data_IF_840241472372
#
_entry.id   IF_840241472372
#
_cell.length_a   1.000
_cell.length_b   1.000
_cell.length_c   1.000
_cell.angle_alpha   90.00
_cell.angle_beta   90.00
_cell.angle_gamma   90.00
#
_symmetry.space_group_name_H-M   'P 1'
#
loop_
_entity.id
_entity.type
_entity.pdbx_description
1 polymer ?
#
# COMPACT_ATOMS: atom_id res chain seq x y z
N UNK A 1 26.65 0.61 0.69
CA UNK A 1 25.35 0.47 -0.29
C UNK A 1 24.61 1.83 0.28
N UNK A 2 24.22 3.08 -0.28
CA UNK A 2 23.44 3.69 -0.10
C UNK A 2 22.04 3.37 0.44
N UNK A 3 21.60 4.05 1.78
CA UNK A 3 20.73 3.32 2.52
C UNK A 3 19.74 3.46 1.59
N UNK A 4 19.11 2.70 1.68
CA UNK A 4 17.44 3.13 0.30
C UNK A 4 16.35 3.32 1.51
N UNK A 5 16.11 5.11 1.52
CA UNK A 5 15.41 5.46 1.95
C UNK A 5 13.85 5.05 1.62
N UNK A 6 13.84 4.40 3.10
CA UNK A 6 11.88 3.40 2.71
C UNK A 6 10.44 4.74 2.76
N UNK A 7 10.22 5.05 2.01
CA UNK A 7 9.12 5.77 2.42
C UNK A 7 7.96 4.80 2.11
N UNK A 8 6.90 4.85 3.67
CA UNK A 8 5.51 3.92 3.58
C UNK A 8 4.82 5.13 3.16
N UNK A 9 3.54 4.59 2.50
CA UNK A 9 2.49 5.28 1.99
C UNK A 9 1.46 4.87 2.27
N UNK A 10 0.77 4.85 3.37
CA UNK A 10 -0.42 4.12 4.20
C UNK A 10 -1.93 5.18 3.89
N UNK A 11 -2.54 4.40 2.63
CA UNK A 11 -3.89 5.39 3.08
C UNK A 11 -4.81 4.23 3.02
N UNK A 12 -5.77 4.67 3.73
CA UNK A 12 -7.30 3.91 3.77
C UNK A 12 -7.78 4.67 2.51
N UNK A 13 -8.44 3.75 1.54
CA UNK A 13 -9.13 4.07 0.27
C UNK A 13 -10.28 3.81 0.64
N UNK A 14 -11.29 5.10 0.43
CA UNK A 14 -12.75 5.02 0.39
C UNK A 14 -12.88 4.75 -1.39
N UNK A 15 -13.27 3.02 -0.96
CA UNK A 15 -13.80 2.23 -1.92
C UNK A 15 -15.21 2.64 -2.32
N UNK A 16 -15.25 3.63 -3.39
CA UNK A 16 -16.56 3.73 -4.64
C UNK A 16 -16.74 2.93 -4.91
N UNK A 17 -16.14 1.58 -4.93
CA UNK A 17 -16.61 0.04 -5.51
C UNK A 17 -17.33 -0.48 -4.93
N UNK A 18 -18.38 -1.67 -5.37
CA UNK A 18 -19.15 -3.04 -4.98
C UNK A 18 -17.92 -3.78 -5.28
N UNK A 19 -17.15 -4.23 -3.76
CA UNK A 19 -16.57 -5.62 -4.27
C UNK A 19 -17.36 -6.34 -3.98
N UNK A 20 -17.50 -7.58 -5.14
CA UNK A 20 -18.14 -8.81 -4.43
C UNK A 20 -17.69 -9.57 -3.53
N UNK A 21 -16.47 -9.35 -3.29
CA UNK A 21 -15.71 -10.34 -2.41
C UNK A 21 -14.27 -9.33 -1.21
N UNK A 22 -14.16 -10.28 -0.72
CA UNK A 22 -12.87 -9.29 -0.03
C UNK A 22 -11.57 -9.24 -0.67
N UNK A 23 -11.53 -10.13 -1.28
CA UNK A 23 -10.07 -10.76 -2.40
C UNK A 23 -10.04 -9.59 -3.50
N UNK A 24 -11.28 -9.05 -4.17
CA UNK A 24 -11.65 -7.87 -4.71
C UNK A 24 -11.33 -6.80 -4.28
N UNK A 25 -11.60 -6.76 -3.07
CA UNK A 25 -11.60 -5.31 -2.02
C UNK A 25 -10.34 -5.05 -2.17
N UNK A 26 -9.47 -6.33 -1.60
CA UNK A 26 -7.93 -5.73 -1.39
C UNK A 26 -6.98 -5.68 -2.63
N UNK A 27 -7.85 -6.55 -4.13
CA UNK A 27 -6.96 -6.11 -5.34
C UNK A 27 -7.35 -4.73 -5.67
N UNK A 28 -8.38 -3.94 -5.35
CA UNK A 28 -8.75 -2.80 -5.76
C UNK A 28 -7.63 -1.77 -4.84
N UNK A 29 -7.52 -1.85 -3.74
CA UNK A 29 -6.85 -1.40 -3.03
C UNK A 29 -5.04 -1.20 -3.12
N UNK A 30 -4.55 -2.15 -3.89
CA UNK A 30 -3.58 -2.98 -4.52
C UNK A 30 -3.65 -2.27 -5.83
N UNK A 31 -4.46 -2.02 -6.73
CA UNK A 31 -4.71 -1.38 -7.72
C UNK A 31 -4.25 0.20 -7.38
N UNK A 32 -5.04 1.09 -6.21
CA UNK A 32 -4.81 2.36 -6.05
C UNK A 32 -3.63 2.24 -5.69
N UNK A 33 -3.09 1.51 -4.57
CA UNK A 33 -1.79 1.77 -3.87
C UNK A 33 -0.65 1.76 -5.09
N UNK A 34 -0.89 0.93 -6.30
CA UNK A 34 0.68 0.69 -7.30
C UNK A 34 0.12 2.18 -8.08
N UNK A 35 -0.97 2.53 -8.36
CA UNK A 35 -1.18 3.89 -9.06
C UNK A 35 -0.29 5.38 -8.10
N UNK A 36 -1.00 4.98 -7.19
CA UNK A 36 -0.21 6.48 -6.54
C UNK A 36 1.22 6.28 -6.11
N UNK A 37 1.61 5.24 -5.81
CA UNK A 37 3.15 5.28 -5.66
C UNK A 37 4.36 5.21 -6.69
N UNK A 38 3.66 4.58 -8.12
CA UNK A 38 3.98 4.88 -9.23
C UNK A 38 4.08 6.38 -9.52
N UNK A 39 2.77 7.25 -9.27
CA UNK A 39 3.09 8.62 -9.49
C UNK A 39 4.47 9.34 -8.40
N UNK A 40 4.33 8.54 -7.41
CA UNK A 40 5.68 9.22 -6.40
C UNK A 40 6.88 8.86 -7.10
N UNK A 41 7.02 7.52 -7.48
CA UNK A 41 8.36 7.11 -7.86
C UNK A 41 8.56 7.98 -9.11
N UNK A 42 7.92 8.42 -10.09
CA UNK A 42 8.27 9.70 -10.76
C UNK A 42 8.58 10.92 -10.60
N UNK A 43 7.94 11.65 -9.53
CA UNK A 43 8.18 12.53 -8.73
C UNK A 43 9.40 12.51 -8.03
N UNK A 44 9.95 11.37 -7.78
CA UNK A 44 11.30 11.33 -7.26
C UNK A 44 12.09 10.96 -8.37
N UNK A 45 11.77 10.34 -9.52
CA UNK A 45 12.73 10.34 -10.78
C UNK A 45 13.26 11.67 -11.03
N UNK A 46 12.31 12.68 -10.82
CA UNK A 46 12.45 14.21 -11.64
C UNK A 46 13.54 14.91 -10.82
N UNK A 47 13.38 14.24 -9.53
CA UNK A 47 14.05 14.89 -8.08
C UNK A 47 15.75 14.20 -8.43
N UNK A 48 15.98 13.39 -9.21
CA UNK A 48 17.10 12.64 -9.64
C UNK A 48 17.05 11.34 -8.82
N UNK A 49 16.02 10.78 -7.88
CA UNK A 49 16.35 9.88 -6.58
C UNK A 49 15.87 8.87 -7.24
N UNK A 50 16.38 7.69 -7.85
CA UNK A 50 15.83 6.21 -8.13
C UNK A 50 14.98 5.37 -6.96
N UNK A 51 13.98 4.85 -7.15
CA UNK A 51 13.19 4.56 -6.10
C UNK A 51 12.45 3.17 -6.90
N UNK A 52 12.40 2.32 -5.76
CA UNK A 52 12.06 0.74 -6.32
C UNK A 52 10.46 0.66 -5.27
N UNK A 53 9.62 0.21 -5.99
CA UNK A 53 8.38 0.17 -5.97
C UNK A 53 8.14 -1.15 -4.89
N UNK A 54 7.57 -1.70 -3.91
CA UNK A 54 7.34 -3.11 -3.03
C UNK A 54 5.40 -2.58 -2.25
N UNK A 55 5.20 -3.35 -3.01
CA UNK A 55 3.41 -3.40 -2.06
C UNK A 55 3.44 -4.23 -1.36
N UNK A 56 2.92 -4.45 -0.14
CA UNK A 56 2.77 -5.56 0.40
C UNK A 56 1.18 -5.56 0.61
N UNK A 57 0.44 -7.11 0.57
CA UNK A 57 -0.70 -7.23 0.90
C UNK A 57 -0.87 -8.91 1.82
N UNK A 58 -1.52 -8.71 2.88
CA UNK A 58 -1.67 -9.64 3.31
C UNK A 58 -2.81 -10.91 2.62
N UNK A 59 -3.10 -10.29 1.62
CA UNK A 59 -4.18 -11.32 1.18
C UNK A 59 -3.76 -11.96 0.65
N UNK A 60 -3.96 -13.61 0.21
CA UNK A 60 -3.58 -14.42 -0.99
C UNK A 60 -4.00 -14.67 -1.76
N UNK A 61 -5.60 -14.44 -2.00
CA UNK A 61 -6.17 -14.15 -3.16
C UNK A 61 -6.30 -13.19 -3.84
N UNK A 62 -6.15 -11.37 -3.51
CA UNK A 62 -5.41 -10.73 -4.00
C UNK A 62 -4.24 -11.00 -4.95
N UNK A 63 -3.41 -11.55 -3.82
CA UNK A 63 -1.74 -11.80 -4.64
C UNK A 63 -1.94 -12.50 -5.91
N UNK A 64 -2.73 -13.82 -5.98
CA UNK A 64 -3.25 -14.76 -6.28
C UNK A 64 -3.85 -14.48 -7.83
N UNK A 65 -4.61 -13.20 -7.90
CA UNK A 65 -5.09 -12.58 -8.83
C UNK A 65 -4.12 -11.35 -9.67
N UNK A 66 -3.32 -10.61 -8.80
CA UNK A 66 -2.32 -9.62 -9.19
C UNK A 66 -1.16 -10.51 -9.76
N UNK A 67 -0.58 -11.86 -9.78
CA UNK A 67 0.22 -12.66 -10.45
C UNK A 67 0.29 -13.18 -11.49
N UNK A 68 -1.29 -13.62 -11.85
CA UNK A 68 -1.77 -14.62 -12.72
C UNK A 68 -1.85 -13.39 -13.94
N UNK A 69 -2.14 -14.18 -15.70
CA UNK A 69 -2.14 -13.69 -16.80
C UNK A 69 -3.61 -13.68 -16.39
N UNK A 70 -4.34 -12.15 -16.81
CA UNK A 70 -5.83 -12.19 -17.20
C UNK A 70 -6.90 -12.37 -15.96
N UNK A 71 -7.95 -11.99 -16.77
CA UNK A 71 -9.26 -11.90 -15.74
C UNK A 71 -9.84 -13.05 -14.74
N UNK A 72 -9.28 -14.59 -15.49
CA UNK A 72 -10.07 -15.91 -14.80
C UNK A 72 -11.14 -15.39 -14.81
N UNK A 73 -12.11 -15.91 -13.94
CA UNK A 73 -13.35 -15.89 -13.81
C UNK A 73 -13.95 -14.68 -13.20
N UNK A 74 -13.32 -13.26 -13.09
CA UNK A 74 -13.57 -12.26 -12.63
C UNK A 74 -14.10 -11.70 -13.94
N UNK A 75 -14.66 -11.59 -14.84
CA UNK A 75 -14.99 -11.15 -15.56
C UNK A 75 -15.70 -9.48 -16.01
N UNK A 76 -16.02 -9.31 -14.80
CA UNK A 76 -16.31 -8.12 -14.25
C UNK A 76 -15.32 -7.36 -13.55
N UNK A 77 -14.14 -7.27 -13.76
CA UNK A 77 -12.78 -6.62 -13.12
C UNK A 77 -12.31 -5.60 -14.19
N UNK A 78 -12.26 -4.69 -14.17
CA UNK A 78 -11.84 -3.37 -14.65
C UNK A 78 -10.02 -3.96 -15.03
N UNK A 79 -10.21 -3.27 -16.69
CA UNK A 79 -9.28 -3.02 -17.10
C UNK A 79 -7.57 -2.44 -16.55
N UNK A 80 -8.43 -1.63 -14.91
CA UNK A 80 -6.93 -1.38 -13.76
C UNK A 80 -6.26 -2.54 -13.69
N UNK A 81 -6.82 -4.05 -13.70
CA UNK A 81 -6.49 -5.27 -12.76
C UNK A 81 -5.57 -5.63 -13.93
N UNK A 82 -5.72 -5.45 -15.24
CA UNK A 82 -5.08 -6.13 -16.54
C UNK A 82 -3.07 -5.02 -16.27
N UNK A 83 -3.73 -3.57 -16.41
CA UNK A 83 -2.19 -2.58 -15.82
C UNK A 83 -1.76 -3.20 -15.04
N UNK A 84 -2.05 -3.63 -13.91
CA UNK A 84 -1.48 -3.74 -13.10
C UNK A 84 -0.68 -4.91 -12.53
N UNK A 85 -1.05 -6.35 -13.63
CA UNK A 85 -0.67 -7.58 -13.75
C UNK A 85 0.02 -7.41 -14.52
N UNK A 86 0.11 -6.47 -15.85
CA UNK A 86 1.23 -5.86 -16.69
C UNK A 86 2.32 -4.72 -15.70
N UNK A 87 2.30 -4.09 -15.16
CA UNK A 87 3.11 -3.44 -14.33
C UNK A 87 4.34 -4.19 -13.74
N UNK A 88 3.51 -5.53 -12.73
CA UNK A 88 4.11 -6.31 -12.15
C UNK A 88 4.75 -7.18 -13.06
N UNK A 89 4.50 -7.49 -14.34
CA UNK A 89 5.27 -8.50 -15.10
C UNK A 89 6.66 -7.95 -15.52
N UNK A 90 6.46 -6.30 -16.11
CA UNK A 90 7.09 -5.26 -16.37
C UNK A 90 8.48 -5.05 -14.92
N UNK A 91 8.56 -5.86 -14.10
CA UNK A 91 8.97 -5.36 -13.10
C UNK A 91 9.34 -3.73 -12.60
N UNK A 92 7.78 -3.47 -12.70
CA UNK A 92 7.73 -1.87 -12.72
C UNK A 92 7.93 -1.54 -10.77
N UNK A 93 6.81 -2.93 -10.67
CA UNK A 93 6.58 -3.02 -9.50
C UNK A 93 7.10 -4.25 -8.51
N UNK A 94 6.94 -4.63 -7.20
CA UNK A 94 6.76 -5.79 -6.51
C UNK A 94 5.81 -6.21 -5.96
N UNK A 95 5.12 -7.19 -5.59
CA UNK A 95 3.97 -7.22 -4.54
C UNK A 95 4.77 -8.66 -4.14
N UNK A 96 4.77 -8.33 -2.65
CA UNK A 96 4.93 -9.26 -1.06
C UNK A 96 3.59 -9.39 -0.43
N UNK A 97 3.96 -10.77 0.00
CA UNK A 97 3.33 -11.06 1.26
C UNK A 97 4.16 -10.30 2.43
N UNK A 98 2.75 -9.66 3.21
CA UNK A 98 3.02 -9.45 5.12
C UNK A 98 2.27 -10.48 5.37
N UNK A 99 2.45 -10.68 6.77
CA UNK A 99 1.99 -11.10 7.92
C UNK A 99 0.63 -10.34 8.49
N UNK A 100 -0.65 -10.75 8.37
CA UNK A 100 -1.70 -9.77 9.18
C UNK A 100 -1.37 -9.00 10.32
N UNK A 101 -0.56 -9.70 11.09
CA UNK A 101 -0.22 -9.40 12.59
C UNK A 101 0.46 -8.91 12.58
N UNK A 102 1.27 -7.86 11.53
CA UNK A 102 2.28 -7.43 11.30
C UNK A 102 2.29 -6.23 10.00
N UNK A 103 0.96 -6.35 9.84
CA UNK A 103 0.38 -5.14 9.23
C UNK A 103 0.22 -4.13 9.44
N UNK A 104 1.39 -2.46 8.82
CA UNK A 104 0.58 -1.63 9.73
C UNK A 104 -0.86 -1.00 9.12
N UNK A 105 -0.81 -1.31 7.77
CA UNK A 105 -2.50 -0.68 6.76
C UNK A 105 -3.40 -1.04 7.85
N UNK A 106 -3.32 -2.32 8.62
CA UNK A 106 -4.46 -2.47 9.79
C UNK A 106 -4.77 -1.23 11.06
N UNK A 107 -3.94 -0.12 10.98
CA UNK A 107 -3.74 1.01 12.18
C UNK A 107 -5.12 1.59 11.82
N UNK A 108 -6.08 1.76 10.21
CA UNK A 108 -6.35 2.75 10.02
C UNK A 108 -8.16 1.79 9.29
N UNK A 109 -7.55 0.47 9.45
CA UNK A 109 -8.75 -0.20 8.87
C UNK A 109 -9.55 -0.79 9.89
N UNK A 110 -8.61 -1.11 11.34
CA UNK A 110 -9.27 -1.98 12.61
C UNK A 110 -8.73 -1.58 13.88
N UNK A 111 -10.09 -2.16 14.47
CA UNK A 111 -9.87 -1.51 15.75
C UNK A 111 -8.44 -2.73 16.62
N UNK A 112 -7.68 -2.04 17.20
CA UNK A 112 -6.47 -2.79 17.36
C UNK A 112 -6.28 -1.95 18.85
N UNK A 113 -5.90 -3.41 19.67
CA UNK A 113 -5.78 -2.82 20.92
C UNK A 113 -4.25 -2.21 21.26
N UNK A 114 -4.12 -1.45 22.79
CA UNK A 114 -3.05 -0.38 22.63
C UNK A 114 -1.48 -1.02 22.40
N UNK A 115 -1.37 -2.11 22.71
CA UNK A 115 0.09 -3.11 22.65
C UNK A 115 0.68 -3.25 20.84
N UNK A 116 -0.97 -3.22 20.57
CA UNK A 116 -0.68 -3.59 18.82
C UNK A 116 -0.52 -2.49 18.27
N UNK A 117 -1.18 -1.29 18.35
CA UNK A 117 -1.28 -0.17 17.84
C UNK A 117 0.11 0.26 17.88
N UNK A 118 0.85 0.40 19.22
CA UNK A 118 2.36 0.59 19.27
C UNK A 118 3.43 -0.03 18.55
N UNK A 119 3.32 -1.12 18.19
CA UNK A 119 4.19 -2.18 17.69
C UNK A 119 3.96 -1.87 16.11
N UNK A 120 2.85 -1.10 15.71
CA UNK A 120 3.04 -0.58 14.21
C UNK A 120 3.10 0.71 13.87
N UNK A 121 3.11 1.49 15.37
CA UNK A 121 3.67 2.88 15.27
C UNK A 121 5.49 2.83 15.17
N UNK A 122 5.86 1.93 15.94
CA UNK A 122 6.82 1.82 16.00
C UNK A 122 7.92 1.12 14.40
N UNK A 123 7.13 0.57 13.89
CA UNK A 123 7.51 -0.40 12.76
C UNK A 123 7.21 0.65 11.61
N UNK A 124 6.40 1.94 11.52
CA UNK A 124 6.23 2.61 11.00
C UNK A 124 7.73 3.86 11.55
N UNK A 125 8.26 3.84 12.53
CA UNK A 125 9.49 4.58 12.82
C UNK A 125 8.22 5.94 13.26
N UNK A 126 7.23 6.02 13.92
CA UNK A 126 6.60 7.00 14.37
C UNK A 126 6.82 6.97 15.71
N UNK A 127 6.99 8.01 16.49
CA UNK A 127 7.45 8.34 18.00
C UNK A 127 6.19 9.19 17.85
N UNK A 128 5.64 9.31 19.45
CA UNK A 128 4.88 10.28 20.17
C UNK A 128 5.47 10.82 21.25
N UNK A 129 5.64 12.35 21.04
CA UNK A 129 6.15 12.81 21.75
C UNK A 129 4.96 13.89 22.83
N UNK A 130 5.01 14.18 24.08
CA UNK A 130 3.71 14.36 25.01
C UNK A 130 4.27 15.80 24.85
N UNK A 131 3.35 16.33 24.18
CA UNK A 131 3.40 18.05 24.05
C UNK A 131 2.91 18.49 22.76
N UNK A 132 2.25 19.82 22.91
CA UNK A 132 1.41 20.24 21.91
C UNK A 132 2.81 21.44 21.26
N UNK A 133 2.68 21.21 19.84
CA UNK A 133 3.63 21.82 19.01
C UNK A 133 3.63 23.41 19.49
N UNK A 134 5.12 24.05 20.13
CA UNK A 134 4.60 25.38 20.56
C UNK A 134 4.66 26.00 18.78
N UNK A 135 5.20 25.45 17.72
CA UNK A 135 4.60 25.92 16.22
C UNK A 135 3.58 26.32 16.02
N UNK A 136 1.93 26.08 16.88
CA UNK A 136 1.06 26.52 16.51
C UNK A 136 0.89 28.14 16.50
N UNK A 137 1.86 28.85 15.60
CA UNK A 137 1.17 30.00 15.09
C UNK A 137 0.86 31.14 16.25
N UNK A 138 1.59 31.93 16.53
CA UNK A 138 1.22 33.57 16.96
C UNK A 138 0.56 33.77 15.72
N UNK A 139 -0.77 33.67 15.25
CA UNK A 139 -1.36 34.67 14.12
C UNK A 139 -1.93 35.58 15.03
#
# INVERSE_FOLDING_TARGET
MPDVAQIGIWRRTDVRWIALSSGEAECYAALKGASVTLGFQSMLADLGIAAKITLYSDSSAARGIIHRAGLGKLRHLETGYLWLQAAVKAKRLQVRKVLGSVNPADLFTKHLAAAEMWKHLETLQISMEEGRTEAVLAI
#
